data_IF_096961701742
#
_entry.id   IF_096961701742
#
_cell.length_a   1.000
_cell.length_b   1.000
_cell.length_c   1.000
_cell.angle_alpha   90.00
_cell.angle_beta   90.00
_cell.angle_gamma   90.00
#
_symmetry.space_group_name_H-M   'P 1'
#
loop_
_entity.id
_entity.type
_entity.pdbx_description
1 polymer ?
#
# COMPACT_ATOMS: atom_id res chain seq x y z
N UNK A 1 72.79 -31.21 -34.85
CA UNK A 1 71.83 -29.82 -35.17
C UNK A 1 70.68 -30.19 -34.28
N UNK A 2 70.21 -29.66 -33.19
CA UNK A 2 69.79 -29.31 -31.90
C UNK A 2 68.47 -28.12 -32.38
N UNK A 3 67.14 -29.40 -32.75
CA UNK A 3 65.95 -28.31 -32.67
C UNK A 3 65.15 -28.62 -31.76
N UNK A 4 64.65 -27.73 -30.76
CA UNK A 4 64.29 -27.68 -29.82
C UNK A 4 62.85 -27.67 -29.60
N UNK A 5 61.99 -28.26 -29.20
CA UNK A 5 60.57 -28.78 -29.34
C UNK A 5 59.82 -27.53 -28.31
N UNK A 6 59.58 -26.66 -28.28
CA UNK A 6 58.49 -25.83 -27.52
C UNK A 6 57.28 -26.32 -27.02
N UNK A 7 56.55 -27.15 -26.22
CA UNK A 7 55.50 -27.17 -25.70
C UNK A 7 54.36 -26.27 -25.55
N UNK A 8 53.69 -25.51 -26.10
CA UNK A 8 52.69 -24.48 -25.77
C UNK A 8 51.33 -25.19 -25.14
N UNK A 9 51.51 -24.84 -23.57
CA UNK A 9 50.27 -25.22 -23.02
C UNK A 9 49.23 -24.31 -22.97
N UNK A 10 48.23 -24.30 -23.87
CA UNK A 10 46.61 -23.64 -23.78
C UNK A 10 46.00 -23.69 -22.40
N UNK A 11 46.19 -22.94 -21.44
CA UNK A 11 45.72 -22.81 -20.13
C UNK A 11 44.18 -22.74 -20.51
N UNK A 12 43.06 -23.45 -20.29
CA UNK A 12 41.60 -23.30 -20.43
C UNK A 12 40.45 -22.79 -19.20
N UNK A 13 41.00 -21.33 -19.55
CA UNK A 13 40.41 -20.52 -17.93
C UNK A 13 38.86 -20.90 -18.09
N UNK A 14 38.49 -21.55 -17.51
CA UNK A 14 36.65 -21.55 -17.06
C UNK A 14 36.49 -20.59 -16.27
N UNK A 15 35.69 -19.67 -17.12
CA UNK A 15 35.13 -18.57 -16.59
C UNK A 15 33.68 -19.44 -15.47
N UNK A 16 33.98 -19.24 -14.84
CA UNK A 16 32.66 -19.56 -13.89
C UNK A 16 31.65 -18.04 -13.55
N UNK A 17 30.89 -17.92 -14.42
CA UNK A 17 29.92 -17.41 -14.05
C UNK A 17 29.56 -17.57 -12.87
N UNK A 18 29.61 -16.40 -11.67
CA UNK A 18 28.58 -15.94 -10.55
C UNK A 18 27.80 -15.77 -11.20
N UNK A 19 26.99 -16.09 -10.72
CA UNK A 19 25.70 -15.45 -10.43
C UNK A 19 25.44 -13.98 -9.27
N UNK A 20 26.16 -13.38 -9.84
CA UNK A 20 25.76 -11.57 -9.18
C UNK A 20 24.55 -11.74 -7.97
N UNK A 21 24.28 -12.11 -7.60
CA UNK A 21 22.98 -11.66 -6.68
C UNK A 21 23.29 -10.13 -6.80
N UNK A 22 22.62 -9.76 -7.60
CA UNK A 22 22.79 -8.09 -6.92
C UNK A 22 21.88 -7.59 -6.03
N UNK A 23 22.86 -7.78 -4.89
CA UNK A 23 22.39 -6.75 -3.71
C UNK A 23 21.39 -5.31 -4.10
N UNK A 24 20.14 -5.51 -3.71
CA UNK A 24 19.53 -4.40 -3.84
C UNK A 24 19.82 -3.47 -2.98
N UNK A 25 20.43 -2.40 -4.11
CA UNK A 25 20.95 -1.44 -3.51
C UNK A 25 20.27 -0.56 -2.65
N UNK A 26 20.68 -0.50 -1.17
CA UNK A 26 19.55 0.10 -0.17
C UNK A 26 19.12 1.56 -1.06
N UNK A 27 18.20 1.75 -1.20
CA UNK A 27 17.28 3.22 -1.36
C UNK A 27 18.16 4.10 -0.64
N UNK A 28 18.84 5.32 -1.86
CA UNK A 28 19.22 6.65 -0.53
C UNK A 28 18.41 7.28 0.43
N UNK A 29 19.24 6.59 1.68
CA UNK A 29 18.84 7.67 2.57
C UNK A 29 18.38 9.01 2.42
N UNK A 30 16.92 9.51 2.23
CA UNK A 30 16.64 10.90 1.51
C UNK A 30 16.60 11.59 3.22
N UNK A 31 17.24 12.44 3.02
CA UNK A 31 16.99 13.16 4.13
C UNK A 31 15.71 13.60 3.91
N UNK A 32 15.07 13.52 4.63
CA UNK A 32 13.66 13.79 5.36
C UNK A 32 13.64 15.66 5.41
N UNK A 33 12.49 16.51 5.36
CA UNK A 33 12.00 17.78 5.66
C UNK A 33 12.01 17.23 7.16
N UNK A 34 12.40 17.76 8.33
CA UNK A 34 12.35 17.60 9.80
C UNK A 34 10.98 17.58 9.83
N UNK A 35 10.28 16.45 10.10
CA UNK A 35 8.93 16.59 10.92
C UNK A 35 7.64 17.08 9.56
N UNK A 36 7.55 17.27 8.37
CA UNK A 36 6.80 17.46 7.47
C UNK A 36 6.07 16.22 6.25
N UNK A 37 5.26 16.52 6.94
CA UNK A 37 4.14 15.47 5.56
C UNK A 37 3.35 16.29 4.47
N UNK A 38 3.21 15.40 3.74
CA UNK A 38 2.19 15.62 2.78
C UNK A 38 1.12 14.52 2.88
N UNK A 39 -0.34 15.49 2.84
CA UNK A 39 -1.21 14.65 2.79
C UNK A 39 -2.68 14.96 1.90
N UNK A 40 -3.26 13.82 1.48
CA UNK A 40 -4.41 13.91 0.72
C UNK A 40 -5.64 14.77 1.97
N UNK A 41 -6.60 15.88 1.09
CA UNK A 41 -7.30 16.31 1.82
C UNK A 41 -8.60 16.10 1.31
N UNK A 42 -9.49 15.81 1.57
CA UNK A 42 -10.90 15.38 0.95
C UNK A 42 -11.83 16.82 1.42
N UNK A 43 -12.48 17.12 0.11
CA UNK A 43 -13.37 18.03 0.56
C UNK A 43 -14.90 17.50 1.23
N UNK A 44 -15.11 18.26 1.96
CA UNK A 44 -16.20 18.25 2.88
C UNK A 44 -17.58 18.57 2.26
N UNK A 45 -18.32 18.18 1.10
CA UNK A 45 -19.62 19.06 0.36
C UNK A 45 -20.24 19.85 1.48
N UNK A 46 -20.68 19.46 2.58
CA UNK A 46 -22.06 20.01 3.30
C UNK A 46 -20.92 21.14 3.99
N UNK A 47 -19.77 21.04 3.59
CA UNK A 47 -19.26 22.31 4.22
C UNK A 47 -18.68 23.86 3.09
N UNK A 48 -19.01 22.56 1.98
CA UNK A 48 -18.46 23.56 0.39
C UNK A 48 -16.96 23.90 0.39
N UNK A 49 -15.76 22.87 1.13
CA UNK A 49 -14.59 22.89 0.82
C UNK A 49 -14.45 21.65 -0.32
N UNK A 50 -12.50 21.64 -0.96
CA UNK A 50 -12.27 21.34 -1.94
C UNK A 50 -11.45 20.09 -1.89
N UNK A 51 -11.41 19.26 -2.35
CA UNK A 51 -10.40 18.10 -2.33
C UNK A 51 -9.00 18.93 -2.57
N UNK A 52 -7.95 18.57 -1.82
CA UNK A 52 -6.70 19.57 -1.74
C UNK A 52 -5.61 18.10 -1.52
N UNK A 53 -4.22 18.67 -2.29
CA UNK A 53 -2.67 18.28 -1.79
C UNK A 53 -2.17 18.92 -0.55
N UNK A 54 -1.56 18.84 0.51
CA UNK A 54 -1.59 19.67 1.42
C UNK A 54 -0.13 19.16 1.59
N UNK A 55 1.15 20.80 2.31
CA UNK A 55 2.31 19.95 2.91
C UNK A 55 2.01 20.52 4.97
N UNK A 56 1.74 19.29 5.67
CA UNK A 56 1.68 20.09 6.85
C UNK A 56 2.71 19.70 7.91
N UNK A 57 3.12 20.35 9.16
CA UNK A 57 3.78 20.27 9.67
C UNK A 57 3.38 19.24 10.72
N UNK A 58 3.93 18.42 10.81
CA UNK A 58 3.88 16.87 11.83
C UNK A 58 4.86 16.53 12.91
N UNK A 59 5.63 17.60 13.28
CA UNK A 59 6.35 17.79 14.24
C UNK A 59 5.92 18.69 15.58
N UNK A 60 5.91 17.16 16.61
CA UNK A 60 5.17 17.98 17.76
C UNK A 60 5.52 18.63 18.77
N UNK A 61 6.69 18.89 18.52
CA UNK A 61 7.68 19.78 19.20
C UNK A 61 8.05 21.37 18.12
N UNK A 62 7.26 21.77 17.25
CA UNK A 62 7.41 22.52 16.79
C UNK A 62 5.54 23.41 17.19
N UNK A 63 6.14 24.96 17.47
CA UNK A 63 5.14 26.18 17.25
C UNK A 63 3.91 25.58 16.12
N UNK A 64 4.06 25.30 15.16
CA UNK A 64 3.49 25.62 13.91
C UNK A 64 3.02 24.05 13.22
N UNK A 65 2.88 22.95 14.56
CA UNK A 65 2.58 21.78 14.81
C UNK A 65 0.95 21.55 14.24
N UNK A 66 0.68 20.66 13.06
CA UNK A 66 -0.65 20.45 12.50
C UNK A 66 -1.06 22.05 11.31
N UNK A 67 -0.14 22.75 11.61
CA UNK A 67 -0.12 23.87 10.47
C UNK A 67 -0.47 23.41 9.07
N UNK A 68 -1.19 23.52 7.95
CA UNK A 68 -0.55 23.48 6.46
C UNK A 68 0.27 24.87 5.89
N UNK A 69 1.45 24.07 5.90
CA UNK A 69 2.08 25.12 5.37
C UNK A 69 2.54 25.31 3.89
N UNK A 70 1.37 24.72 3.02
CA UNK A 70 0.86 24.70 1.62
C UNK A 70 -0.32 23.64 1.48
N UNK A 71 -1.54 24.69 0.57
CA UNK A 71 -2.73 24.09 0.30
C UNK A 71 -2.66 23.67 -1.18
N UNK A 72 -2.47 22.89 -1.82
CA UNK A 72 -3.13 22.89 -3.07
C UNK A 72 -4.19 22.07 -3.35
N UNK A 73 -5.36 23.09 -4.29
CA UNK A 73 -7.02 22.79 -4.72
C UNK A 73 -6.63 22.04 -5.65
N UNK A 74 -7.25 20.66 -5.84
CA UNK A 74 -7.62 19.43 -6.75
C UNK A 74 -8.49 20.44 -8.13
N UNK A 75 -8.12 20.20 -9.07
CA UNK A 75 -8.96 20.37 -9.80
C UNK A 75 -10.83 18.91 -9.18
N UNK A 76 -11.81 19.53 -9.77
CA UNK A 76 -12.96 18.58 -9.49
C UNK A 76 -12.91 17.49 -10.28
N UNK A 77 -12.75 16.62 -9.40
CA UNK A 77 -12.53 14.76 -9.77
C UNK A 77 -14.08 14.24 -9.55
N UNK A 78 -14.32 13.41 -10.30
CA UNK A 78 -15.59 12.41 -9.94
C UNK A 78 -15.16 11.68 -8.66
N UNK A 79 -14.57 11.82 -7.61
CA UNK A 79 -14.28 11.06 -6.35
C UNK A 79 -12.80 11.56 -5.80
N UNK A 80 -12.23 11.10 -4.57
CA UNK A 80 -11.33 11.64 -3.93
C UNK A 80 -9.79 10.94 -4.38
N UNK A 81 -8.79 11.65 -4.46
CA UNK A 81 -7.34 10.77 -4.31
C UNK A 81 -7.42 10.19 -3.35
N UNK A 82 -7.03 8.75 -2.95
CA UNK A 82 -6.62 7.88 -2.16
C UNK A 82 -5.77 7.80 -1.29
N UNK A 83 -4.78 7.20 -2.10
CA UNK A 83 -3.33 6.60 -1.65
C UNK A 83 -2.25 7.49 -1.74
N UNK A 84 -1.50 7.35 -1.41
CA UNK A 84 0.16 8.23 -1.89
C UNK A 84 1.45 7.03 -1.87
N UNK A 85 2.07 7.52 -2.89
CA UNK A 85 3.35 6.14 -3.01
C UNK A 85 4.51 7.28 -3.20
N UNK A 86 5.45 6.63 -2.91
CA UNK A 86 6.95 6.86 -3.38
C UNK A 86 7.18 6.04 -4.55
N UNK A 87 7.55 6.26 -5.60
CA UNK A 87 8.53 5.88 -6.61
C UNK A 87 10.01 5.48 -6.44
N UNK A 88 10.96 3.99 -6.52
CA UNK A 88 12.20 4.28 -5.44
C UNK A 88 13.01 5.25 -6.14
N UNK A 89 12.61 6.13 -7.18
CA UNK A 89 13.55 6.69 -8.30
C UNK A 89 12.80 8.42 -7.27
N UNK A 90 11.57 8.43 -6.28
CA UNK A 90 11.65 9.73 -5.77
C UNK A 90 9.81 10.35 -6.50
N UNK A 91 9.70 10.41 -7.06
CA UNK A 91 8.45 10.65 -7.74
C UNK A 91 6.93 10.26 -6.98
N UNK A 92 6.05 10.93 -6.32
CA UNK A 92 5.22 10.88 -5.76
C UNK A 92 4.10 10.69 -6.39
N UNK A 93 3.09 9.59 -6.21
CA UNK A 93 1.74 9.17 -6.98
C UNK A 93 0.64 8.96 -6.00
N UNK A 94 0.06 9.35 -6.37
CA UNK A 94 -1.60 9.35 -5.92
C UNK A 94 -2.20 8.03 -7.10
N UNK A 95 -3.57 7.17 -6.16
CA UNK A 95 -4.23 6.32 -6.88
C UNK A 95 -5.69 7.57 -6.18
N UNK A 96 -6.35 7.17 -6.96
CA UNK A 96 -7.91 7.86 -6.80
C UNK A 96 -9.07 6.81 -7.06
N UNK A 97 -9.81 7.09 -5.79
CA UNK A 97 -11.53 6.28 -5.93
C UNK A 97 -12.18 6.98 -6.83
N UNK A 98 -11.47 7.09 -8.07
CA UNK A 98 -12.88 8.23 -9.16
C UNK A 98 -12.22 7.28 -10.56
N UNK A 99 -13.38 7.67 -11.62
CA UNK A 99 -13.22 7.79 -13.10
C UNK A 99 -12.46 9.15 -13.95
N UNK A 100 -11.60 10.30 -13.70
CA UNK A 100 -11.56 10.98 -14.09
C UNK A 100 -10.06 11.08 -13.91
N UNK A 101 -9.12 10.96 -12.96
CA UNK A 101 -7.88 11.08 -12.36
C UNK A 101 -7.72 9.68 -11.71
N UNK A 102 -7.74 8.75 -11.85
CA UNK A 102 -7.91 7.40 -11.38
C UNK A 102 -6.15 6.89 -10.52
N UNK A 103 -5.22 7.79 -11.27
CA UNK A 103 -3.53 7.40 -10.79
C UNK A 103 -3.14 8.91 -11.37
N UNK A 104 -2.35 9.40 -10.92
CA UNK A 104 -2.06 10.61 -10.44
C UNK A 104 -0.49 11.22 -10.34
N UNK A 105 0.60 11.78 -10.92
CA UNK A 105 1.55 12.07 -10.21
C UNK A 105 1.88 13.10 -10.09
N UNK A 106 2.59 13.34 -8.78
CA UNK A 106 1.97 14.43 -7.83
C UNK A 106 3.64 15.46 -7.74
N UNK A 107 3.55 16.58 -8.68
CA UNK A 107 4.74 17.83 -8.67
C UNK A 107 5.16 18.27 -7.29
N UNK A 108 6.22 17.74 -6.27
CA UNK A 108 7.11 18.39 -5.47
C UNK A 108 8.23 18.87 -5.90
N UNK A 109 7.91 20.18 -5.41
CA UNK A 109 9.56 21.24 -5.82
C UNK A 109 9.91 22.22 -4.74
N UNK A 110 10.62 23.04 -4.42
CA UNK A 110 11.00 24.39 -4.28
C UNK A 110 10.82 25.75 -4.60
N UNK A 111 10.46 26.35 -3.77
CA UNK A 111 10.01 27.83 -4.09
C UNK A 111 11.44 28.70 -4.07
N UNK A 112 11.65 29.46 -4.38
CA UNK A 112 12.96 30.62 -4.60
C UNK A 112 13.01 30.54 -3.24
N UNK A 113 12.76 30.57 -1.99
CA UNK A 113 12.88 30.64 -0.74
C UNK A 113 13.71 29.54 -0.25
N UNK A 114 13.21 28.20 -1.09
CA UNK A 114 13.39 26.77 -0.76
C UNK A 114 12.49 26.61 -0.13
N UNK A 115 11.53 26.82 0.34
CA UNK A 115 10.32 26.27 1.09
C UNK A 115 10.02 25.37 0.12
N UNK A 116 9.40 23.55 0.55
CA UNK A 116 8.23 22.95 -0.17
C UNK A 116 7.35 23.51 -0.33
N UNK A 117 6.74 23.26 -1.88
CA UNK A 117 5.50 23.05 -2.74
C UNK A 117 5.15 22.35 -3.52
N UNK A 118 3.86 22.46 -3.80
CA UNK A 118 3.33 21.78 -4.63
C UNK A 118 3.38 21.70 -6.16
N UNK A 119 3.49 21.63 -7.03
CA UNK A 119 3.97 22.80 -7.98
C UNK A 119 2.59 21.68 -9.64
N UNK A 120 2.24 20.90 -9.09
CA UNK A 120 0.82 20.57 -9.92
C UNK A 120 0.46 18.81 -9.60
N UNK A 121 -0.56 18.68 -10.48
CA UNK A 121 -0.74 17.15 -10.75
C UNK A 121 -1.30 16.70 -11.97
N UNK A 122 -0.78 15.43 -12.15
CA UNK A 122 -0.99 15.28 -13.54
C UNK A 122 -1.16 13.92 -13.69
N UNK A 123 -3.19 13.91 -14.34
CA UNK A 123 -3.19 12.40 -14.60
C UNK A 123 -2.31 11.28 -15.40
N UNK A 124 -2.07 10.66 -15.23
CA UNK A 124 -1.65 9.09 -15.96
C UNK A 124 -2.73 8.05 -16.78
N UNK A 125 -2.44 8.50 -17.97
CA UNK A 125 -3.40 7.45 -19.03
C UNK A 125 -3.44 6.15 -18.55
N UNK A 126 -4.48 5.77 -18.06
CA UNK A 126 -5.13 4.29 -17.31
C UNK A 126 -5.40 3.54 -18.53
N UNK A 127 -5.36 4.37 -19.85
CA UNK A 127 -6.19 3.42 -21.07
C UNK A 127 -7.79 3.23 -20.40
N UNK A 128 -8.64 3.73 -19.36
CA UNK A 128 -9.65 3.52 -19.11
C UNK A 128 -9.90 2.83 -17.79
N UNK A 129 -8.89 2.45 -17.40
CA UNK A 129 -8.83 1.97 -16.11
C UNK A 129 -9.09 2.54 -14.80
N UNK A 130 -10.19 2.16 -14.27
CA UNK A 130 -10.76 2.99 -13.28
C UNK A 130 -10.56 3.12 -11.54
N UNK A 131 -10.82 3.11 -10.58
CA UNK A 131 -11.15 3.37 -9.22
C UNK A 131 -9.32 2.56 -8.67
N UNK A 132 -8.52 3.57 -8.69
CA UNK A 132 -7.14 2.47 -8.45
C UNK A 132 -6.92 2.66 -7.01
N UNK A 133 -6.48 1.42 -6.37
CA UNK A 133 -5.87 1.60 -5.07
C UNK A 133 -4.52 1.33 -4.84
N UNK A 134 -3.54 0.76 -5.26
CA UNK A 134 -2.66 -0.21 -4.46
C UNK A 134 -1.38 0.22 -5.76
N UNK A 135 -0.33 0.30 -5.39
CA UNK A 135 0.74 0.79 -6.39
C UNK A 135 1.88 -0.01 -5.93
N UNK A 136 2.51 -0.76 -6.79
CA UNK A 136 4.21 -1.62 -6.47
C UNK A 136 5.19 -1.25 -7.36
N UNK A 137 6.24 -1.23 -6.86
CA UNK A 137 7.40 -1.50 -8.12
C UNK A 137 8.04 -2.53 -8.20
N UNK A 138 8.10 -2.80 -9.22
CA UNK A 138 8.84 -4.56 -9.69
C UNK A 138 9.80 -4.47 -10.86
N UNK A 139 10.83 -5.49 -10.82
CA UNK A 139 11.34 -6.09 -11.97
C UNK A 139 11.37 -7.22 -12.55
N UNK A 140 10.67 -6.86 -13.75
CA UNK A 140 10.18 -8.22 -14.33
C UNK A 140 10.89 -8.36 -15.43
N UNK A 141 11.76 -9.17 -15.76
CA UNK A 141 12.32 -9.48 -17.18
C UNK A 141 13.71 -8.80 -17.44
N UNK A 142 14.20 -8.37 -16.38
CA UNK A 142 15.11 -6.94 -16.44
C UNK A 142 14.43 -5.95 -16.80
N UNK A 143 12.99 -5.22 -16.77
CA UNK A 143 12.22 -4.18 -16.82
C UNK A 143 11.99 -3.95 -15.47
N UNK A 144 11.92 -2.83 -15.05
CA UNK A 144 10.85 -1.77 -13.94
C UNK A 144 9.61 -1.86 -14.34
N UNK A 145 9.07 -2.02 -13.63
CA UNK A 145 7.40 -1.82 -13.90
C UNK A 145 6.75 -1.39 -12.91
N UNK A 146 5.95 -0.57 -12.74
CA UNK A 146 5.01 -0.04 -11.80
C UNK A 146 3.65 -0.55 -11.83
N UNK A 147 2.99 -1.57 -11.13
CA UNK A 147 2.14 -2.28 -11.40
C UNK A 147 0.93 -1.33 -10.47
N UNK A 148 -0.09 -1.41 -11.35
CA UNK A 148 -1.56 -0.63 -10.26
C UNK A 148 -2.66 -1.30 -10.57
N UNK A 149 -3.34 -1.61 -8.89
CA UNK A 149 -4.34 -2.20 -9.28
C UNK A 149 -5.53 -1.50 -9.11
N UNK A 150 -6.58 -1.94 -10.05
CA UNK A 150 -7.72 -1.46 -10.14
C UNK A 150 -8.89 -1.73 -9.84
N UNK A 151 -9.78 -1.58 -8.87
CA UNK A 151 -10.96 -2.07 -8.42
C UNK A 151 -12.01 -1.91 -9.42
N UNK A 152 -12.67 -1.04 -10.45
CA UNK A 152 -13.27 -0.84 -11.24
C UNK A 152 -13.15 -1.43 -12.85
N UNK A 153 -11.66 -1.93 -12.90
CA UNK A 153 -11.59 -2.44 -13.95
C UNK A 153 -11.38 -1.41 -15.10
N UNK A 154 -11.67 -1.52 -16.34
CA UNK A 154 -11.79 -0.48 -17.56
C UNK A 154 -13.29 0.00 -17.74
N UNK A 155 -13.83 0.60 -16.62
CA UNK A 155 -14.87 0.76 -16.55
C UNK A 155 -15.81 0.29 -15.80
N UNK A 156 -16.55 0.94 -14.81
CA UNK A 156 -17.81 1.00 -13.65
C UNK A 156 -18.72 -0.64 -14.33
N UNK A 157 -18.40 -1.04 -15.56
CA UNK A 157 -19.30 -2.50 -15.82
C UNK A 157 -18.62 -3.50 -15.24
N UNK A 158 -19.85 -3.36 -14.10
CA UNK A 158 -19.87 -4.56 -13.11
C UNK A 158 -19.78 -6.25 -13.42
N UNK A 159 -19.76 -6.49 -13.93
CA UNK A 159 -19.98 -7.60 -14.64
C UNK A 159 -18.30 -8.40 -15.13
N UNK A 160 -17.48 -7.35 -15.09
CA UNK A 160 -15.85 -7.80 -15.74
C UNK A 160 -14.98 -7.81 -14.75
N UNK A 161 -15.29 -7.18 -13.64
CA UNK A 161 -14.48 -7.15 -12.44
C UNK A 161 -13.41 -6.04 -12.58
N UNK A 162 -12.45 -6.11 -11.54
CA UNK A 162 -11.31 -5.28 -11.46
C UNK A 162 -10.01 -5.69 -12.48
N UNK A 163 -8.73 -4.85 -12.56
CA UNK A 163 -7.87 -5.06 -13.54
C UNK A 163 -6.71 -4.76 -12.77
N UNK A 164 -5.19 -5.22 -13.04
CA UNK A 164 -3.94 -4.61 -12.71
C UNK A 164 -3.20 -3.81 -13.98
N UNK A 165 -3.15 -3.08 -14.40
CA UNK A 165 -2.12 -1.74 -14.94
C UNK A 165 -0.53 -2.36 -14.64
N UNK A 166 -0.20 -2.40 -15.78
CA UNK A 166 1.27 -2.79 -16.16
C UNK A 166 1.87 -1.63 -16.64
N UNK A 167 2.11 -0.49 -15.74
CA UNK A 167 3.21 0.63 -16.21
C UNK A 167 4.69 0.90 -16.62
N UNK A 168 5.03 0.67 -17.61
CA UNK A 168 6.19 1.50 -17.71
C UNK A 168 6.95 2.51 -16.62
N UNK A 169 7.94 1.84 -15.85
CA UNK A 169 8.11 3.12 -14.71
C UNK A 169 9.08 4.25 -14.91
N UNK A 170 9.48 4.15 -15.95
CA UNK A 170 9.99 5.72 -16.52
C UNK A 170 9.34 6.52 -16.89
N UNK A 171 8.63 6.14 -18.16
CA UNK A 171 7.41 6.73 -18.48
C UNK A 171 6.04 6.97 -18.40
N UNK A 172 5.66 6.37 -17.18
CA UNK A 172 3.93 6.02 -17.01
C UNK A 172 3.34 5.50 -18.19
N UNK A 173 3.78 5.16 -19.37
CA UNK A 173 3.00 4.09 -20.08
C UNK A 173 2.47 3.10 -19.83
N UNK A 174 1.45 2.77 -20.62
CA UNK A 174 0.62 1.30 -20.14
C UNK A 174 1.48 0.20 -20.67
N UNK A 175 1.84 -0.61 -20.69
CA UNK A 175 2.34 -1.68 -21.28
C UNK A 175 1.05 -2.57 -21.42
N UNK A 176 0.86 -3.17 -20.47
CA UNK A 176 -0.30 -4.11 -20.10
C UNK A 176 -1.58 -4.28 -19.33
N UNK A 177 -2.51 -4.18 -19.62
CA UNK A 177 -4.02 -4.91 -18.47
C UNK A 177 -3.86 -6.10 -18.41
N UNK A 178 -3.41 -6.67 -17.19
CA UNK A 178 -3.68 -7.71 -16.65
C UNK A 178 -5.34 -7.74 -16.17
N UNK A 179 -6.03 -8.27 -16.83
CA UNK A 179 -7.89 -8.68 -17.18
C UNK A 179 -8.22 -9.78 -16.19
N UNK A 180 -9.74 -9.45 -15.57
CA UNK A 180 -10.16 -10.81 -15.07
C UNK A 180 -10.15 -11.82 -15.65
N UNK A 181 -10.05 -13.10 -16.00
CA UNK A 181 -10.43 -13.83 -17.02
C UNK A 181 -11.50 -14.44 -16.87
N UNK A 182 -12.38 -14.26 -17.83
CA UNK A 182 -13.81 -15.32 -17.31
C UNK A 182 -13.31 -16.66 -17.67
N UNK A 183 -13.43 -17.24 -16.45
CA UNK A 183 -12.23 -18.80 -16.27
C UNK A 183 -13.02 -19.67 -17.74
N UNK A 184 -11.88 -20.09 -18.45
CA UNK A 184 -12.24 -20.99 -19.71
C UNK A 184 -12.24 -22.75 -18.52
N UNK A 185 -11.82 -22.39 -17.67
CA UNK A 185 -12.46 -23.43 -16.39
C UNK A 185 -13.96 -23.93 -15.91
N UNK A 186 -13.98 -24.50 -16.35
CA UNK A 186 -15.66 -24.90 -16.14
C UNK A 186 -16.04 -24.75 -15.36
N UNK A 187 -15.90 -24.10 -14.20
CA UNK A 187 -16.86 -24.21 -12.28
C UNK A 187 -15.50 -23.16 -12.33
N UNK A 188 -14.91 -22.15 -12.29
CA UNK A 188 -14.14 -20.93 -11.97
C UNK A 188 -14.75 -19.93 -11.19
N UNK A 189 -14.93 -19.00 -9.95
CA UNK A 189 -14.64 -18.04 -9.44
C UNK A 189 -13.86 -16.59 -10.78
N UNK A 190 -14.38 -15.48 -11.41
CA UNK A 190 -13.75 -14.80 -11.93
C UNK A 190 -12.29 -14.24 -10.94
N UNK A 191 -11.82 -15.03 -12.18
CA UNK A 191 -9.89 -13.96 -12.21
C UNK A 191 -9.80 -12.84 -11.24
N UNK A 192 -9.35 -11.98 -10.50
CA UNK A 192 -9.25 -11.02 -9.82
C UNK A 192 -10.64 -10.05 -9.82
N UNK A 193 -11.23 -9.73 -8.80
CA UNK A 193 -12.87 -9.11 -8.74
C UNK A 193 -12.32 -7.74 -8.89
N UNK A 194 -11.37 -7.80 -7.50
CA UNK A 194 -11.55 -6.55 -7.11
C UNK A 194 -10.38 -5.96 -6.27
N UNK A 195 -9.23 -5.76 -7.34
CA UNK A 195 -7.94 -6.41 -6.87
C UNK A 195 -7.60 -4.73 -5.88
N UNK A 196 -7.46 -4.90 -4.94
CA UNK A 196 -6.60 -4.32 -3.72
C UNK A 196 -5.29 -4.04 -3.49
N UNK A 197 -5.04 -4.43 -2.28
CA UNK A 197 -3.29 -4.74 -1.68
C UNK A 197 -2.64 -5.67 -2.76
N UNK A 198 -1.49 -4.91 -3.33
CA UNK A 198 -0.18 -6.13 -4.00
C UNK A 198 1.28 -6.46 -3.34
N UNK A 199 1.51 -7.05 -3.83
CA UNK A 199 2.90 -7.68 -3.67
C UNK A 199 3.58 -8.63 -4.40
N UNK A 200 5.14 -8.30 -4.18
CA UNK A 200 5.72 -9.64 -5.42
C UNK A 200 7.27 -10.24 -4.82
N UNK A 201 7.10 -11.61 -5.09
CA UNK A 201 8.49 -11.78 -4.92
C UNK A 201 9.33 -12.87 -5.93
N UNK A 202 10.22 -12.59 -6.23
CA UNK A 202 10.51 -13.08 -7.38
C UNK A 202 9.91 -13.25 -8.83
N UNK A 203 9.77 -13.81 -9.27
CA UNK A 203 8.41 -14.29 -10.41
C UNK A 203 7.06 -14.51 -9.99
N UNK A 204 6.77 -14.28 -8.97
CA UNK A 204 5.15 -14.40 -8.62
C UNK A 204 4.69 -12.79 -7.69
N UNK A 205 3.71 -12.41 -8.43
CA UNK A 205 2.67 -11.20 -8.05
C UNK A 205 1.60 -12.04 -7.15
N UNK A 206 1.02 -11.45 -6.27
CA UNK A 206 0.09 -11.57 -5.39
C UNK A 206 -0.65 -10.89 -4.92
N UNK A 207 -2.37 -10.19 -5.85
CA UNK A 207 -3.04 -9.48 -5.44
C UNK A 207 -4.54 -9.83 -4.87
N UNK A 208 -4.77 -8.92 -3.59
CA UNK A 208 -6.08 -9.39 -2.58
C UNK A 208 -7.06 -8.89 -3.72
N UNK A 209 -8.03 -9.74 -3.63
CA UNK A 209 -9.64 -9.48 -3.94
C UNK A 209 -10.38 -9.53 -2.74
N UNK A 210 -10.71 -7.56 -2.53
CA UNK A 210 -11.32 -6.93 -1.36
C UNK A 210 -12.85 -6.72 -1.90
N UNK A 211 -13.53 -6.05 -1.95
CA UNK A 211 -15.09 -5.50 -2.44
C UNK A 211 -15.22 -4.47 -3.61
N UNK A 212 -16.15 -5.15 -4.29
CA UNK A 212 -16.90 -4.49 -5.19
C UNK A 212 -16.77 -2.54 -5.15
N UNK A 213 -16.47 -1.93 -6.02
CA UNK A 213 -16.09 -0.19 -5.52
C UNK A 213 -17.89 0.09 -5.01
N UNK A 214 -18.78 -0.41 -5.47
CA UNK A 214 -20.02 0.33 -4.96
C UNK A 214 -20.42 -0.46 -3.40
N UNK A 215 -19.33 -1.20 -3.33
CA UNK A 215 -19.72 -1.83 -1.22
C UNK A 215 -20.73 -2.78 -1.54
N UNK A 216 -21.86 -2.86 -2.20
CA UNK A 216 -23.01 -3.83 -2.47
C UNK A 216 -22.97 -5.08 -3.80
N UNK A 217 -22.21 -5.14 -4.71
CA UNK A 217 -22.62 -5.71 -5.58
C UNK A 217 -21.22 -7.28 -5.39
N UNK A 218 -20.70 -7.27 -4.78
CA UNK A 218 -20.14 -8.50 -4.32
C UNK A 218 -18.60 -7.73 -2.89
N UNK A 219 -18.16 -9.15 -2.60
CA UNK A 219 -16.87 -9.32 -1.54
C UNK A 219 -16.29 -10.69 -2.13
N UNK A 220 -14.68 -9.89 -2.16
CA UNK A 220 -13.67 -11.24 -2.59
C UNK A 220 -13.22 -11.67 -1.22
N UNK A 221 -12.54 -13.07 -1.25
CA UNK A 221 -12.10 -13.98 -0.41
C UNK A 221 -10.94 -14.89 -0.74
N UNK A 222 -10.51 -14.34 -1.69
CA UNK A 222 -9.44 -14.45 -2.05
C UNK A 222 -8.17 -13.90 -2.53
N UNK A 223 -6.91 -14.43 -2.71
CA UNK A 223 -6.08 -13.87 -3.40
C UNK A 223 -5.68 -14.01 -4.49
N UNK A 224 -5.34 -13.78 -5.31
CA UNK A 224 -4.62 -14.32 -6.90
C UNK A 224 -3.04 -14.14 -7.03
N UNK A 225 -2.74 -14.98 -7.65
CA UNK A 225 -1.37 -14.72 -7.99
C UNK A 225 -1.01 -14.61 -9.45
N UNK A 226 -0.06 -14.13 -10.31
CA UNK A 226 0.07 -13.75 -11.55
C UNK A 226 1.47 -13.78 -11.49
N UNK A 227 1.92 -14.69 -12.79
CA UNK A 227 2.92 -15.02 -12.87
C UNK A 227 3.84 -13.78 -13.40
N UNK A 228 5.15 -13.28 -13.18
CA UNK A 228 5.57 -12.15 -13.82
C UNK A 228 6.41 -11.90 -15.03
N UNK A 229 6.99 -13.37 -15.56
CA UNK A 229 7.78 -13.76 -16.63
C UNK A 229 6.35 -13.58 -17.66
N UNK A 230 4.98 -14.32 -17.57
CA UNK A 230 4.38 -13.65 -18.70
C UNK A 230 3.22 -12.70 -18.63
N UNK A 231 3.65 -12.58 -17.12
CA UNK A 231 2.08 -10.96 -16.55
C UNK A 231 0.90 -11.83 -17.03
N UNK A 232 0.52 -12.92 -16.70
CA UNK A 232 -1.03 -13.99 -16.46
C UNK A 232 -1.43 -14.68 -15.48
N UNK A 233 -2.36 -14.47 -14.55
CA UNK A 233 -2.68 -14.84 -14.06
C UNK A 233 -2.78 -16.11 -13.35
N UNK A 234 -2.25 -17.04 -12.28
CA UNK A 234 -2.34 -18.55 -13.20
C UNK A 234 -3.33 -19.54 -11.38
N UNK A 235 -3.56 -18.62 -10.44
CA UNK A 235 -3.77 -19.65 -9.37
C UNK A 235 -4.77 -18.38 -8.60
N UNK A 236 -5.65 -18.89 -8.26
CA UNK A 236 -6.39 -18.68 -7.07
C UNK A 236 -6.56 -18.85 -5.53
N UNK A 237 -6.23 -18.33 -4.44
CA UNK A 237 -6.26 -18.94 -3.23
C UNK A 237 -7.14 -18.67 -2.52
N UNK A 238 -8.08 -19.01 -1.67
CA UNK A 238 -9.34 -18.90 -1.21
C UNK A 238 -8.60 -18.54 0.91
N UNK A 239 -8.89 -17.23 1.18
CA UNK A 239 -8.45 -16.91 2.29
C UNK A 239 -9.53 -16.43 3.13
N UNK A 240 -10.07 -17.39 3.80
CA UNK A 240 -11.72 -17.81 4.36
C UNK A 240 -11.94 -18.70 5.25
N UNK A 241 -12.35 -18.42 6.66
CA UNK A 241 -12.79 -19.09 7.67
C UNK A 241 -14.22 -18.96 7.64
N UNK A 242 -15.01 -20.12 8.52
CA UNK A 242 -15.92 -20.06 8.59
C UNK A 242 -16.70 -19.07 9.07
N UNK A 243 -17.07 -17.76 8.70
CA UNK A 243 -17.41 -16.13 9.37
C UNK A 243 -18.61 -16.58 10.46
N UNK A 244 -18.38 -15.67 11.63
CA UNK A 244 -19.51 -15.37 11.81
C UNK A 244 -20.64 -14.46 11.49
N UNK A 245 -19.95 -13.90 10.20
CA UNK A 245 -21.17 -12.83 10.35
C UNK A 245 -21.83 -12.70 8.89
N UNK A 246 -21.76 -13.84 8.49
CA UNK A 246 -21.89 -14.20 6.97
C UNK A 246 -21.77 -13.32 5.61
N UNK A 247 -20.64 -13.06 5.76
CA UNK A 247 -20.05 -12.44 4.75
C UNK A 247 -18.27 -12.74 4.13
N UNK A 248 -18.04 -12.96 3.34
CA UNK A 248 -16.52 -13.00 2.56
C UNK A 248 -15.68 -12.45 3.69
N UNK A 249 -14.43 -12.89 3.37
CA UNK A 249 -12.99 -12.76 4.39
C UNK A 249 -12.66 -10.99 4.00
N UNK A 250 -12.95 -10.52 2.80
CA UNK A 250 -12.73 -9.56 1.54
C UNK A 250 -11.00 -9.28 2.09
N UNK A 251 -10.31 -10.40 1.48
CA UNK A 251 -8.80 -9.48 1.76
C UNK A 251 -8.64 -8.17 1.02
N UNK A 252 -7.58 -7.55 2.05
CA UNK A 252 -7.56 -5.98 1.68
C UNK A 252 -5.84 -5.51 1.59
N UNK A 253 -5.47 -6.14 2.41
CA UNK A 253 -3.74 -5.67 2.33
C UNK A 253 -3.08 -6.83 2.67
N UNK A 254 -1.98 -7.07 1.71
CA UNK A 254 -1.05 -8.19 1.43
C UNK A 254 0.71 -8.00 1.58
N UNK A 255 1.41 -8.64 2.35
CA UNK A 255 2.65 -8.68 2.31
C UNK A 255 3.80 -9.42 1.70
N UNK A 256 4.49 -9.97 1.34
CA UNK A 256 5.52 -10.80 1.14
C UNK A 256 6.62 -10.90 2.29
N UNK A 257 6.78 -11.15 3.07
CA UNK A 257 7.51 -12.20 4.03
C UNK A 257 8.91 -12.67 3.40
N UNK A 258 9.64 -12.03 2.76
CA UNK A 258 10.71 -13.04 2.53
C UNK A 258 12.84 -12.23 2.95
N UNK A 259 13.82 -12.93 2.14
CA UNK A 259 14.92 -13.12 3.00
C UNK A 259 15.32 -11.57 2.78
N UNK A 260 15.03 -11.10 1.96
CA UNK A 260 15.51 -9.39 2.02
C UNK A 260 14.84 -8.07 3.39
N UNK A 261 13.68 -9.07 3.61
CA UNK A 261 12.86 -8.35 4.77
C UNK A 261 13.30 -9.01 6.31
N UNK A 262 13.48 -10.38 6.32
CA UNK A 262 13.96 -11.11 7.38
C UNK A 262 14.63 -12.52 6.78
N UNK A 263 15.92 -12.30 7.41
CA UNK A 263 17.19 -12.94 6.50
C UNK A 263 16.68 -14.54 7.20
N UNK A 264 16.80 -15.71 6.25
CA UNK A 264 16.70 -16.94 6.64
C UNK A 264 15.22 -17.40 6.58
N UNK A 265 14.49 -16.92 6.79
CA UNK A 265 12.63 -16.62 6.47
C UNK A 265 12.14 -17.52 5.17
N UNK A 266 11.37 -18.81 5.72
CA UNK A 266 10.50 -19.52 4.78
C UNK A 266 9.44 -18.33 4.03
N UNK A 267 9.74 -17.89 2.84
CA UNK A 267 8.93 -17.15 2.34
C UNK A 267 7.41 -17.19 2.21
N UNK A 268 6.45 -16.30 2.99
CA UNK A 268 5.22 -16.50 2.92
C UNK A 268 4.53 -15.19 2.71
N UNK A 269 2.82 -15.20 2.01
CA UNK A 269 2.45 -13.95 2.22
C UNK A 269 1.75 -13.45 3.31
N UNK A 270 1.67 -12.51 4.26
CA UNK A 270 0.51 -12.15 4.97
C UNK A 270 -0.69 -11.10 4.32
N UNK A 271 -1.52 -11.50 4.97
CA UNK A 271 -3.04 -11.12 3.89
C UNK A 271 -3.39 -10.70 5.21
N UNK A 272 -4.05 -9.50 5.42
CA UNK A 272 -5.46 -8.70 6.37
C UNK A 272 -6.85 -8.99 5.70
N UNK A 273 -7.55 -9.39 6.65
CA UNK A 273 -9.01 -9.46 5.96
C UNK A 273 -9.86 -8.48 6.72
N UNK A 274 -10.21 -7.81 5.57
CA UNK A 274 -11.19 -5.78 6.24
C UNK A 274 -12.50 -7.05 7.07
N UNK A 275 -13.63 -7.77 6.47
CA UNK A 275 -14.48 -8.02 7.08
C UNK A 275 -14.69 -9.28 7.98
N UNK A 276 -13.02 -10.47 7.62
CA UNK A 276 -13.14 -11.70 8.23
C UNK A 276 -12.36 -11.09 9.95
N UNK A 277 -11.33 -9.65 10.10
CA UNK A 277 -11.13 -9.23 10.95
C UNK A 277 -9.67 -9.88 11.35
N UNK A 278 -9.02 -10.55 10.33
CA UNK A 278 -8.25 -11.82 10.60
C UNK A 278 -6.67 -11.08 10.09
N UNK A 279 -6.07 -11.90 10.37
CA UNK A 279 -4.20 -11.83 9.19
C UNK A 279 -3.94 -13.37 9.61
N UNK A 280 -3.83 -13.31 8.27
CA UNK A 280 -3.62 -14.91 7.36
C UNK A 280 -1.81 -15.14 6.90
N UNK A 281 -1.41 -16.15 7.08
CA UNK A 281 -0.39 -16.73 6.58
C UNK A 281 -0.32 -17.63 5.58
N UNK A 282 -0.25 -17.16 4.29
CA UNK A 282 0.04 -18.35 3.14
C UNK A 282 1.42 -18.85 2.50
N UNK A 283 1.79 -19.99 3.16
CA UNK A 283 2.98 -20.75 2.92
C UNK A 283 3.59 -20.33 1.56
N UNK A 284 4.59 -20.11 1.20
CA UNK A 284 5.46 -19.76 -0.10
C UNK A 284 6.97 -20.63 -0.12
N UNK A 285 6.45 -21.76 -1.30
CA UNK A 285 8.11 -22.67 -1.80
C UNK A 285 8.41 -21.91 -2.84
N UNK A 286 9.77 -21.15 -2.55
CA UNK A 286 10.36 -20.55 -3.46
C UNK A 286 10.95 -21.05 -4.16
N UNK A 287 11.76 -22.81 -3.89
CA UNK A 287 12.08 -23.34 -5.02
C UNK A 287 10.99 -24.02 -6.11
N UNK A 288 9.82 -24.89 -5.80
CA UNK A 288 8.70 -25.19 -6.12
C UNK A 288 7.70 -24.25 -6.80
N UNK A 289 7.71 -22.53 -6.40
CA UNK A 289 6.89 -21.72 -6.73
C UNK A 289 5.54 -21.94 -6.96
N UNK A 290 5.16 -22.87 -5.27
CA UNK A 290 3.79 -23.31 -4.66
C UNK A 290 3.41 -22.94 -3.69
N UNK A 291 1.96 -22.17 -3.38
CA UNK A 291 1.60 -21.69 -2.53
C UNK A 291 0.86 -22.85 -1.60
N UNK A 292 1.02 -22.71 -0.12
CA UNK A 292 0.30 -23.57 0.71
C UNK A 292 -1.25 -23.32 1.27
N UNK A 293 -1.58 -24.09 1.88
CA UNK A 293 -2.74 -23.66 2.60
C UNK A 293 -2.42 -22.78 3.47
N UNK A 294 -3.71 -21.54 3.07
CA UNK A 294 -3.68 -20.36 4.10
C UNK A 294 -3.79 -20.53 5.75
N UNK A 295 -3.15 -20.09 6.90
CA UNK A 295 -3.31 -20.08 7.93
C UNK A 295 -3.45 -19.39 8.81
N UNK A 296 -4.14 -19.25 9.66
CA UNK A 296 -4.65 -18.24 10.70
C UNK A 296 -3.72 -17.47 11.46
N UNK A 297 -3.10 -16.26 11.38
CA UNK A 297 -2.53 -16.39 12.45
C UNK A 297 -2.95 -15.54 13.96
N UNK A 298 -3.79 -14.37 13.44
CA UNK A 298 -4.74 -13.29 14.41
C UNK A 298 -5.98 -13.37 13.95
N UNK A 299 -7.16 -13.90 14.96
CA UNK A 299 -8.20 -13.51 15.15
C UNK A 299 -8.76 -11.82 15.89
N UNK A 300 -8.97 -10.85 14.87
CA UNK A 300 -9.24 -9.76 15.48
C UNK A 300 -10.58 -9.93 16.47
N UNK A 301 -12.10 -10.64 15.79
CA UNK A 301 -13.13 -11.05 16.61
C UNK A 301 -13.07 -11.15 17.89
N UNK A 302 -12.23 -12.30 18.55
CA UNK A 302 -11.54 -12.68 19.50
C UNK A 302 -11.06 -12.12 19.82
N UNK A 303 -9.94 -11.16 19.85
CA UNK A 303 -9.54 -10.03 20.67
C UNK A 303 -9.97 -8.90 20.81
N UNK A 304 -11.26 -8.62 20.07
CA UNK A 304 -11.32 -6.78 20.21
C UNK A 304 -11.60 -6.02 19.39
N UNK A 305 -10.85 -6.27 18.75
CA UNK A 305 -10.22 -5.84 17.26
C UNK A 305 -11.27 -6.03 15.89
N UNK A 306 -11.08 -5.18 15.10
CA UNK A 306 -11.43 -5.59 13.81
C UNK A 306 -11.08 -4.73 12.48
N UNK A 307 -11.46 -4.76 11.44
CA UNK A 307 -10.63 -4.48 10.33
C UNK A 307 -9.10 -4.06 10.00
N UNK A 308 -8.33 -5.02 10.38
CA UNK A 308 -7.07 -4.70 9.85
C UNK A 308 -6.84 -4.61 8.66
N UNK A 309 -5.62 -3.53 8.17
CA UNK A 309 -5.42 -3.02 6.90
C UNK A 309 -4.22 -3.12 7.27
N UNK A 310 -3.62 -1.67 6.71
CA UNK A 310 -2.42 -1.72 6.09
C UNK A 310 -1.04 -2.30 6.67
N UNK A 311 0.05 -3.17 6.27
CA UNK A 311 1.60 -3.41 6.85
C UNK A 311 2.19 -2.38 6.80
N UNK A 312 2.61 -2.07 7.80
CA UNK A 312 4.07 -0.93 7.88
C UNK A 312 5.25 -1.58 8.69
N UNK A 313 6.52 -1.53 7.89
CA UNK A 313 7.72 -1.69 8.81
C UNK A 313 8.40 -1.11 9.14
N UNK A 314 9.44 -1.38 9.55
CA UNK A 314 11.21 -0.35 10.14
C UNK A 314 11.85 -1.60 9.97
N UNK A 315 13.36 -0.56 10.37
CA UNK A 315 14.31 -2.06 11.05
C UNK A 315 13.93 -3.18 11.51
N UNK A 316 12.93 -2.72 12.21
CA UNK A 316 13.11 -3.78 13.89
C UNK A 316 11.30 -4.67 13.97
N UNK A 317 10.81 -4.11 13.24
CA UNK A 317 9.11 -4.30 13.60
C UNK A 317 8.35 -4.16 12.40
N UNK A 318 7.00 -4.83 12.90
CA UNK A 318 6.09 -4.83 11.76
C UNK A 318 4.96 -4.02 12.30
N UNK A 319 3.79 -3.20 11.86
CA UNK A 319 2.88 -2.37 12.44
C UNK A 319 1.65 -2.91 11.43
N UNK A 320 0.86 -3.21 12.25
CA UNK A 320 -0.60 -3.14 11.87
C UNK A 320 -1.34 -2.38 11.97
N UNK A 321 -2.08 -1.62 11.44
CA UNK A 321 -3.19 -1.05 12.09
C UNK A 321 -4.83 -1.60 11.68
N UNK A 322 -5.40 -1.20 13.05
CA UNK A 322 -6.86 -1.28 13.21
C UNK A 322 -7.87 -0.69 13.58
N UNK A 323 -9.25 -0.30 12.28
CA UNK A 323 -9.80 0.55 12.21
C UNK A 323 -10.50 0.49 13.78
N UNK A 324 -11.06 -0.48 14.07
CA UNK A 324 -11.51 -0.62 15.11
C UNK A 324 -11.14 -1.31 16.25
N UNK A 325 -10.51 -0.85 17.54
CA UNK A 325 -10.95 0.29 17.90
C UNK A 325 -10.73 1.42 17.58
N UNK A 326 -9.41 1.43 16.41
CA UNK A 326 -8.33 2.25 16.52
C UNK A 326 -7.22 2.27 17.10
N UNK A 327 -6.40 1.36 16.70
CA UNK A 327 -5.10 1.07 17.40
C UNK A 327 -4.06 0.61 16.68
N UNK A 328 -2.77 0.69 16.48
CA UNK A 328 -1.61 -0.11 15.89
C UNK A 328 -0.96 -1.56 16.80
N UNK A 329 -0.77 -2.37 16.20
CA UNK A 329 -0.24 -3.69 16.53
C UNK A 329 0.83 -3.43 16.04
N UNK A 330 2.20 -4.22 16.76
CA UNK A 330 3.67 -4.15 17.43
C UNK A 330 4.23 -5.72 17.06
N UNK A 331 4.68 -5.89 15.75
CA UNK A 331 5.31 -7.23 15.54
C UNK A 331 6.73 -7.26 15.93
N UNK A 332 7.70 -7.88 16.28
CA UNK A 332 8.86 -8.50 16.04
C UNK A 332 8.98 -8.94 14.74
N UNK A 333 10.01 -7.99 13.73
CA UNK A 333 10.09 -8.32 12.44
C UNK A 333 11.10 -9.47 11.88
N UNK A 334 11.73 -9.85 12.87
CA UNK A 334 12.50 -10.63 13.02
C UNK A 334 12.15 -12.38 13.42
N UNK A 335 10.54 -12.37 13.45
CA UNK A 335 9.79 -13.88 14.03
C UNK A 335 8.88 -13.74 12.92
N UNK A 336 8.88 -12.73 11.90
CA UNK A 336 7.86 -13.14 11.02
C UNK A 336 8.51 -14.66 9.87
N UNK A 337 7.05 -14.82 9.56
CA UNK A 337 5.84 -14.27 9.84
C UNK A 337 4.90 -14.84 10.82
N UNK A 338 5.40 -15.13 12.19
CA UNK A 338 4.90 -15.70 13.01
C UNK A 338 4.95 -14.03 13.73
N UNK A 339 3.54 -13.19 14.34
CA UNK A 339 2.49 -12.52 14.89
C UNK A 339 3.15 -12.59 16.23
N UNK A 340 4.67 -12.27 16.68
CA UNK A 340 5.06 -11.75 17.98
C UNK A 340 5.27 -10.45 18.33
N UNK A 341 4.19 -10.09 19.18
CA UNK A 341 4.12 -8.88 19.84
C UNK A 341 5.48 -8.44 20.78
N UNK A 342 5.84 -7.10 20.17
CA UNK A 342 7.12 -6.53 21.14
C UNK A 342 6.86 -5.46 21.65
N UNK A 343 5.50 -5.43 21.88
CA UNK A 343 4.79 -4.06 23.46
C UNK A 343 3.27 -3.82 23.48
N UNK A 344 2.88 -3.15 23.77
CA UNK A 344 1.42 -2.62 23.82
C UNK A 344 0.81 -2.14 22.52
N UNK A 345 -0.26 -2.24 22.38
CA UNK A 345 -0.70 -1.85 21.13
C UNK A 345 -0.46 0.20 21.53
N UNK A 346 -0.27 0.09 20.27
CA UNK A 346 -0.63 1.52 20.20
C UNK A 346 -1.68 2.50 19.87
N UNK A 347 -2.53 2.97 20.86
CA UNK A 347 -3.92 3.62 20.84
C UNK A 347 -3.70 5.08 19.80
N UNK A 348 -4.49 5.09 18.51
CA UNK A 348 -4.81 6.12 17.78
C UNK A 348 -6.18 6.42 17.76
N UNK A 349 -6.90 7.13 17.01
CA UNK A 349 -8.78 6.95 16.52
C UNK A 349 -8.93 6.19 15.98
N UNK A 350 -10.35 5.56 16.01
CA UNK A 350 -11.00 5.17 15.29
C UNK A 350 -11.24 5.22 13.89
N UNK A 351 -10.76 4.40 13.14
CA UNK A 351 -10.63 4.58 11.68
C UNK A 351 -8.80 3.97 11.05
N UNK A 352 -8.29 4.11 12.55
CA UNK A 352 -6.53 3.90 12.45
C UNK A 352 -6.09 3.28 11.04
N UNK A 353 -5.48 3.82 10.09
CA UNK A 353 -5.53 3.28 8.39
C UNK A 353 -4.09 3.39 8.41
N UNK A 354 -3.73 4.63 7.53
CA UNK A 354 -2.33 4.63 7.00
C UNK A 354 -1.50 5.00 7.89
N UNK A 355 -0.01 5.13 8.05
CA UNK A 355 0.74 5.26 8.87
C UNK A 355 1.83 5.94 7.95
N UNK A 356 2.92 7.10 8.29
CA UNK A 356 4.05 7.41 8.21
C UNK A 356 4.79 7.54 9.57
N UNK A 357 6.26 7.39 8.81
CA UNK A 357 7.23 7.42 10.25
C UNK A 357 8.52 8.49 10.12
N UNK A 358 8.77 8.95 10.84
CA UNK A 358 9.81 9.97 10.37
C UNK A 358 10.50 10.71 11.64
N UNK A 359 11.01 11.61 11.69
CA UNK A 359 12.27 11.97 12.62
C UNK A 359 12.12 13.20 12.65
N UNK A 360 11.60 13.99 14.11
CA UNK A 360 11.42 15.52 14.47
C UNK A 360 12.75 16.22 14.28
N UNK A 361 12.77 17.18 14.20
CA UNK A 361 14.42 18.04 14.14
C UNK A 361 15.05 17.89 15.33
N UNK A 362 14.56 17.38 16.47
CA UNK A 362 15.42 17.07 17.72
C UNK A 362 15.98 15.95 17.31
N UNK A 363 15.56 15.03 16.42
CA UNK A 363 15.47 13.45 16.17
C UNK A 363 15.60 12.34 17.04
N UNK A 364 14.05 12.84 17.04
CA UNK A 364 13.09 11.79 17.90
C UNK A 364 12.67 10.97 16.75
N UNK A 365 12.27 9.55 16.80
CA UNK A 365 11.47 8.86 15.90
C UNK A 365 10.08 8.57 16.04
N UNK A 366 9.27 9.37 15.53
CA UNK A 366 7.50 9.01 15.18
C UNK A 366 6.86 8.81 14.42
N UNK A 367 5.74 8.14 14.26
CA UNK A 367 4.80 7.92 13.84
C UNK A 367 3.61 9.04 13.89
N UNK A 368 3.01 9.01 12.67
CA UNK A 368 1.53 9.82 12.72
C UNK A 368 0.72 8.87 11.58
N UNK A 369 -0.21 8.63 12.20
CA UNK A 369 -1.67 7.64 12.11
C UNK A 369 -2.80 8.65 11.53
N UNK A 370 -2.86 8.05 10.51
CA UNK A 370 -4.12 8.84 9.73
C UNK A 370 -5.27 7.70 10.16
N UNK A 371 -6.55 9.07 10.91
CA UNK A 371 -7.72 7.64 11.12
C UNK A 371 -9.01 8.23 10.41
N UNK A 372 -8.95 7.48 9.51
CA UNK A 372 -10.16 7.88 8.29
C UNK A 372 -10.05 6.63 7.72
N UNK A 373 -11.16 5.70 7.51
CA UNK A 373 -11.34 4.63 7.38
C UNK A 373 -11.26 4.90 5.50
N UNK A 374 -12.28 5.32 4.57
CA UNK A 374 -12.71 5.87 3.83
C UNK A 374 -13.67 7.01 3.55
N UNK A 375 -13.02 7.73 2.77
CA UNK A 375 -13.62 8.83 2.50
C UNK A 375 -14.69 9.00 1.26
N UNK A 376 -15.91 8.24 1.22
CA UNK A 376 -16.72 8.10 -0.06
C UNK A 376 -17.10 9.40 -1.09
N UNK A 377 -16.87 10.36 -0.31
CA UNK A 377 -17.41 12.00 -0.63
C UNK A 377 -18.75 11.96 -0.93
N UNK A 378 -19.21 12.16 -1.77
CA UNK A 378 -20.58 12.31 -2.54
C UNK A 378 -21.54 11.13 -2.55
N UNK A 379 -20.74 10.08 -2.62
CA UNK A 379 -21.55 8.89 -2.95
C UNK A 379 -22.04 8.09 -1.26
N UNK A 380 -22.06 9.11 -0.33
CA UNK A 380 -22.22 8.69 1.00
C UNK A 380 -23.66 9.36 1.28
N UNK A 381 -23.78 10.21 0.48
CA UNK A 381 -25.40 11.04 0.55
C UNK A 381 -26.78 10.05 0.14
N UNK A 382 -26.22 8.97 -0.86
CA UNK A 382 -27.14 8.36 -1.87
C UNK A 382 -27.89 7.21 -1.04
N UNK A 383 -27.42 6.62 0.18
CA UNK A 383 -28.12 5.41 0.70
C UNK A 383 -27.51 5.55 2.35
N UNK A 384 -28.27 5.89 3.12
CA UNK A 384 -27.85 6.21 4.31
C UNK A 384 -27.74 4.73 5.20
N UNK A 385 -28.01 3.69 4.98
CA UNK A 385 -28.57 2.86 5.24
C UNK A 385 -27.27 1.32 5.58
N UNK A 386 -26.44 1.56 4.48
CA UNK A 386 -25.13 0.58 4.21
C UNK A 386 -23.99 1.54 4.73
N UNK A 387 -23.79 2.49 4.39
CA UNK A 387 -22.49 3.16 4.31
C UNK A 387 -22.17 3.88 6.23
N UNK A 388 -23.42 4.29 6.73
CA UNK A 388 -23.42 4.17 8.64
C UNK A 388 -22.05 3.40 8.94
N UNK A 389 -22.00 2.15 8.81
CA UNK A 389 -20.61 1.86 9.69
C UNK A 389 -19.40 2.64 9.02
N UNK A 390 -18.73 2.62 7.72
CA UNK A 390 -17.86 2.85 7.29
C UNK A 390 -17.75 4.70 7.69
N UNK A 391 -18.80 5.14 7.59
CA UNK A 391 -18.69 6.59 7.58
C UNK A 391 -18.39 7.17 9.30
N UNK A 392 -18.69 5.92 10.11
CA UNK A 392 -18.40 6.10 11.56
C UNK A 392 -17.16 5.66 12.01
N UNK A 393 -16.63 4.91 10.90
CA UNK A 393 -14.83 5.06 11.38
C UNK A 393 -13.73 6.08 10.57
N UNK A 394 -14.36 7.07 10.44
CA UNK A 394 -13.80 8.35 10.29
C UNK A 394 -14.11 9.93 11.28
N UNK A 395 -12.66 9.72 11.81
CA UNK A 395 -12.14 10.65 12.65
C UNK A 395 -12.09 11.45 12.20
N UNK A 396 -11.15 11.83 10.61
CA UNK A 396 -10.60 12.98 10.44
C UNK A 396 -9.56 13.16 11.01
N UNK A 397 -8.84 12.92 11.53
CA UNK A 397 -7.55 13.35 12.73
C UNK A 397 -6.36 12.47 12.16
N UNK A 398 -5.16 13.00 12.30
CA UNK A 398 -3.81 12.66 12.41
C UNK A 398 -3.51 12.45 14.07
N UNK A 399 -2.97 11.45 14.58
CA UNK A 399 -2.63 10.97 15.86
C UNK A 399 -0.96 10.97 15.63
N UNK A 400 0.00 11.46 16.57
CA UNK A 400 1.31 11.54 16.11
C UNK A 400 1.62 10.72 17.83
N UNK A 401 3.11 9.82 17.60
CA UNK A 401 3.27 8.85 18.57
C UNK A 401 4.58 9.03 18.86
N UNK A 402 5.22 8.44 19.89
CA UNK A 402 6.13 8.38 20.14
C UNK A 402 6.92 6.73 19.44
N UNK A 403 7.58 6.50 18.60
CA UNK A 403 7.57 5.16 18.35
C UNK A 403 8.41 4.48 19.79
N UNK A 404 9.28 4.85 20.14
CA UNK A 404 9.50 3.83 20.96
C UNK A 404 8.86 3.35 22.34
N UNK A 405 7.73 4.38 22.28
CA UNK A 405 7.18 4.15 23.58
C UNK A 405 5.67 4.15 23.32
N UNK A 406 5.16 3.89 22.22
CA UNK A 406 3.46 4.21 21.71
C UNK A 406 3.07 5.33 22.36
N UNK A 407 3.79 6.15 23.52
CA UNK A 407 2.55 7.55 23.65
C UNK A 407 2.52 8.42 22.63
N UNK A 408 1.01 9.22 22.87
CA UNK A 408 0.85 9.87 22.00
C UNK A 408 1.09 10.99 21.80
N UNK A 409 2.04 12.18 21.23
CA UNK A 409 2.56 13.04 21.85
C UNK A 409 1.90 14.33 21.54
N UNK A 410 0.87 13.93 19.98
CA UNK A 410 0.05 14.77 19.53
C UNK A 410 -1.20 14.38 18.71
N UNK A 411 -2.06 15.40 18.64
CA UNK A 411 -3.27 15.22 17.52
C UNK A 411 -3.54 16.53 16.72
N UNK A 412 -3.82 15.91 15.35
CA UNK A 412 -4.33 17.33 14.28
C UNK A 412 -5.84 16.74 13.99
N UNK A 413 -7.14 17.26 14.33
CA UNK A 413 -7.74 17.40 14.08
C UNK A 413 -8.25 18.21 12.69
N UNK A 414 -8.52 17.46 11.17
CA UNK A 414 -8.02 18.52 10.35
C UNK A 414 -9.42 18.58 9.71
N UNK A 415 -10.60 18.30 10.56
CA UNK A 415 -11.79 18.33 10.17
C UNK A 415 -12.42 19.58 10.87
N UNK A 416 -12.03 19.57 11.89
CA UNK A 416 -12.14 20.72 13.36
C UNK A 416 -11.07 21.86 12.46
N UNK A 417 -10.63 21.94 12.06
CA UNK A 417 -9.15 23.13 11.89
C UNK A 417 -9.48 23.38 10.09
N UNK A 418 -10.00 22.78 9.67
CA UNK A 418 -9.56 23.19 8.33
C UNK A 418 -10.93 22.42 7.29
N UNK A 419 -12.18 22.00 7.97
CA UNK A 419 -13.65 21.61 7.09
C UNK A 419 -13.10 20.81 6.48
N UNK A 420 -12.04 19.77 6.44
CA UNK A 420 -11.97 18.78 5.04
C UNK A 420 -11.94 17.57 5.76
N UNK A 421 -12.13 16.19 5.18
CA UNK A 421 -11.49 14.74 5.28
C UNK A 421 -9.73 14.95 5.37
N UNK A 422 -9.50 13.43 5.86
CA UNK A 422 -8.08 13.11 5.34
C UNK A 422 -8.09 11.98 4.91
N UNK A 423 -7.41 12.17 3.59
CA UNK A 423 -7.65 10.49 3.04
C UNK A 423 -6.24 9.56 3.01
N UNK A 424 -4.86 10.30 3.39
CA UNK A 424 -3.78 9.86 3.38
C UNK A 424 -2.41 10.38 4.08
N UNK A 425 -1.86 10.12 4.42
CA UNK A 425 -0.36 10.74 5.16
C UNK A 425 1.01 10.18 4.33
N UNK A 426 1.70 10.85 3.95
CA UNK A 426 3.23 10.41 3.58
C UNK A 426 3.97 11.41 3.87
N UNK A 427 5.82 11.15 4.70
CA UNK A 427 6.45 12.19 4.76
C UNK A 427 7.15 12.79 3.77
N UNK A 428 6.94 13.89 3.72
CA UNK A 428 7.66 15.12 2.96
C UNK A 428 8.85 14.26 2.30
N UNK A 429 8.81 14.56 0.77
CA UNK A 429 10.40 14.24 -0.06
C UNK A 429 10.38 12.39 -0.07
N UNK A 430 9.74 11.84 0.92
CA UNK A 430 9.51 10.56 1.19
C UNK A 430 10.39 10.29 2.59
N UNK A 431 10.27 8.98 3.21
CA UNK A 431 10.21 8.55 4.56
C UNK A 431 11.30 7.61 4.16
N UNK A 432 12.87 7.09 4.92
CA UNK A 432 13.73 6.35 5.19
C UNK A 432 13.02 4.89 5.09
N UNK A 433 11.41 4.83 5.46
CA UNK A 433 10.74 3.62 6.10
C UNK A 433 10.00 2.95 4.45
N UNK A 434 10.53 2.30 4.18
CA UNK A 434 9.71 1.27 2.37
C UNK A 434 7.89 0.36 3.00
N UNK A 435 7.55 1.23 2.83
CA UNK A 435 5.73 0.05 2.38
C UNK A 435 6.47 -1.22 1.89
N UNK A 436 6.18 -2.17 2.51
CA UNK A 436 6.87 -3.37 2.59
C UNK A 436 5.28 -4.48 1.94
N UNK A 437 5.11 -3.62 0.18
CA UNK A 437 4.52 -4.47 -0.56
C UNK A 437 4.77 -5.68 -1.56
#
# INVERSE_FOLDING_TARGET
>A
MSIKNTLLIAGLTLALAGCSDQAEEAAPTRNMEEGHGVVLLSGLPTLGTKDSIAIIDLDPESETFGDLLYDYDLPEFNGPLHHLYYSPNGRLYATGLNTDCSLAEIGLARNAQGDPVINGVTCIDTQGQVIAEDIMWHTANGTEYMFVTFMGGTGLDQADGGSVGVFDAQTNAVVKVIEQRKSSVEEGEPFIMYPHGISAYGDRMVVASTVHPDLKTGVGNSIHVIDLNTMEPIENIVVEDSQPVGFPSSPVELMFVRPSIVPDVEPAVLVNTMFGFETWKVPYDAENKSFGAPEKLYDGASNGTGVPLEFYGNETELFISHAIPGIVKRYDLAKLPDLVSTGPDIKAELGAHHMVFYTTASGRKVMAVQNNLLNLGNAADNDPTDVDFIAKLNDHSLTVHDLATGERLGTINIKERYNKGIDNVEALFGSGFVHHH
#
